data_IF_493237002768
#
_entry.id   IF_493237002768
#
_cell.length_a   1.000
_cell.length_b   1.000
_cell.length_c   1.000
_cell.angle_alpha   90.00
_cell.angle_beta   90.00
_cell.angle_gamma   90.00
#
_symmetry.space_group_name_H-M   'P 1'
#
loop_
_entity.id
_entity.type
_entity.pdbx_description
1 polymer ?
#
# COMPACT_ATOMS: atom_id res chain seq x y z
N UNK A 1 -18.54 24.47 11.32
CA UNK A 1 -18.41 23.39 10.34
C UNK A 1 -17.21 23.52 9.02
N UNK A 2 -16.21 22.81 8.84
CA UNK A 2 -15.25 23.09 7.81
C UNK A 2 -15.83 23.04 6.38
N UNK A 3 -15.86 23.40 5.55
CA UNK A 3 -16.25 23.03 3.94
C UNK A 3 -16.25 21.90 3.79
N UNK A 4 -16.69 20.88 2.89
CA UNK A 4 -16.40 19.99 2.14
C UNK A 4 -14.81 20.15 1.38
N UNK A 5 -14.20 19.16 1.31
CA UNK A 5 -12.88 19.23 0.73
C UNK A 5 -12.32 20.42 1.08
N UNK A 6 -12.35 21.23 2.58
CA UNK A 6 -11.61 22.02 2.52
C UNK A 6 -10.09 21.92 2.26
N UNK A 7 -9.64 21.03 3.07
CA UNK A 7 -8.14 21.24 3.12
C UNK A 7 -7.56 20.68 1.97
N UNK A 8 -8.45 19.70 1.14
CA UNK A 8 -7.64 19.40 -0.07
C UNK A 8 -7.67 20.27 -0.84
N UNK A 9 -8.29 21.53 -0.88
CA UNK A 9 -7.99 22.56 -1.74
C UNK A 9 -7.02 23.51 -1.10
N UNK A 10 -7.38 23.54 0.14
CA UNK A 10 -5.84 24.55 0.80
C UNK A 10 -4.55 23.80 0.50
N UNK A 11 -4.19 22.97 0.91
CA UNK A 11 -3.36 22.33 0.61
C UNK A 11 -2.88 22.25 -0.97
N UNK A 12 -3.70 22.48 -1.81
CA UNK A 12 -3.58 22.27 -3.50
C UNK A 12 -2.94 23.99 -3.63
N UNK A 13 -3.89 24.79 -3.03
CA UNK A 13 -3.87 26.09 -3.45
C UNK A 13 -2.09 26.37 -3.22
N UNK A 14 -1.93 26.14 -1.70
CA UNK A 14 -0.68 26.91 -1.38
C UNK A 14 0.66 25.82 -1.99
N UNK A 15 0.54 24.87 -2.26
CA UNK A 15 1.67 24.30 -3.15
C UNK A 15 1.28 24.91 -4.23
N UNK A 16 0.61 24.89 -5.50
CA UNK A 16 0.86 25.65 -6.46
C UNK A 16 1.54 27.10 -6.07
N UNK A 17 0.82 27.66 -5.38
CA UNK A 17 1.54 29.30 -5.06
C UNK A 17 2.68 29.01 -5.08
N UNK A 18 3.65 27.90 -3.98
CA UNK A 18 4.72 27.96 -3.92
C UNK A 18 5.38 27.67 -5.24
N UNK A 19 5.06 26.55 -5.59
CA UNK A 19 5.29 26.31 -7.12
C UNK A 19 5.82 27.25 -7.75
N UNK A 20 4.78 28.17 -8.21
CA UNK A 20 4.77 29.25 -9.56
C UNK A 20 5.65 30.11 -8.69
N UNK A 21 5.96 30.16 -7.47
CA UNK A 21 7.37 31.22 -7.28
C UNK A 21 8.59 30.80 -7.25
N UNK A 22 8.72 29.43 -7.62
CA UNK A 22 10.43 28.35 -8.07
C UNK A 22 10.50 27.87 -6.78
N UNK A 23 9.38 27.67 -5.79
CA UNK A 23 10.08 26.85 -4.85
C UNK A 23 9.95 24.89 -5.32
N UNK A 24 11.17 23.96 -5.64
CA UNK A 24 11.55 22.85 -5.55
C UNK A 24 10.26 21.49 -4.77
N UNK A 25 10.27 22.30 -3.30
CA UNK A 25 10.12 21.47 -2.49
C UNK A 25 8.69 22.40 -1.95
N UNK A 26 7.71 21.91 -1.38
CA UNK A 26 6.34 22.46 -0.51
C UNK A 26 6.29 21.07 0.69
N UNK A 27 6.18 21.66 2.10
CA UNK A 27 5.92 20.76 3.16
C UNK A 27 4.78 21.57 3.93
N UNK A 28 4.23 20.52 4.24
CA UNK A 28 2.72 21.11 4.95
C UNK A 28 2.34 19.59 5.63
N UNK A 29 1.71 19.74 6.91
CA UNK A 29 1.46 19.18 8.26
C UNK A 29 0.47 19.42 8.58
N UNK A 30 -0.30 18.42 9.00
CA UNK A 30 -1.69 18.73 9.82
C UNK A 30 -2.15 17.45 10.75
N UNK A 31 -2.77 17.76 12.01
CA UNK A 31 -4.01 17.08 12.35
C UNK A 31 -5.27 16.89 12.64
N UNK A 32 -5.18 15.22 12.64
CA UNK A 32 -7.29 15.10 13.04
C UNK A 32 -7.94 15.62 11.49
N UNK A 33 -7.44 15.03 10.67
CA UNK A 33 -7.80 14.85 9.42
C UNK A 33 -8.69 14.13 9.34
N UNK A 34 -10.41 14.83 8.93
CA UNK A 34 -11.50 13.74 8.80
C UNK A 34 -11.83 13.14 7.13
N UNK A 35 -13.21 12.38 7.54
CA UNK A 35 -13.78 11.98 6.19
C UNK A 35 -14.23 13.36 5.23
N UNK A 36 -14.08 14.18 6.15
CA UNK A 36 -14.70 15.41 4.81
C UNK A 36 -13.62 15.96 4.11
N UNK A 37 -12.77 15.21 3.95
CA UNK A 37 -11.57 15.74 3.32
C UNK A 37 -11.26 14.64 2.30
N UNK A 38 -12.07 14.63 1.20
CA UNK A 38 -11.59 13.69 0.22
C UNK A 38 -11.01 13.77 -0.93
N UNK A 39 -10.54 12.73 -1.53
CA UNK A 39 -9.30 12.94 -2.39
C UNK A 39 -8.32 14.08 -2.30
N UNK A 40 -7.82 13.91 -1.40
CA UNK A 40 -6.43 14.90 -0.98
C UNK A 40 -5.17 14.32 -1.69
N UNK A 41 -4.62 15.61 -2.31
CA UNK A 41 -3.70 15.18 -3.05
C UNK A 41 -3.99 15.31 -4.65
N UNK A 42 -5.30 14.31 -4.84
CA UNK A 42 -5.80 14.47 -6.10
C UNK A 42 -6.05 15.46 -6.95
N UNK A 43 -6.16 16.89 -6.22
CA UNK A 43 -6.28 18.05 -6.75
C UNK A 43 -5.15 18.62 -7.42
N UNK A 44 -4.12 18.38 -6.04
CA UNK A 44 -2.44 19.26 -6.17
C UNK A 44 -1.94 18.30 -7.40
N UNK A 45 -1.71 16.96 -7.44
CA UNK A 45 -1.58 15.97 -8.63
C UNK A 45 -1.95 16.63 -10.27
N UNK A 46 -2.88 16.57 -10.02
CA UNK A 46 -3.66 17.00 -11.73
C UNK A 46 -3.78 18.93 -11.46
N UNK A 47 -2.91 19.74 -11.03
CA UNK A 47 -2.90 20.84 -11.12
C UNK A 47 -1.59 21.25 -11.48
N UNK A 48 -0.43 20.55 -10.92
CA UNK A 48 1.04 20.33 -11.25
C UNK A 48 1.06 19.62 -12.49
N UNK A 49 0.48 18.65 -13.28
CA UNK A 49 0.67 17.58 -13.91
C UNK A 49 0.28 18.53 -15.06
N UNK A 50 -0.56 19.36 -15.11
CA UNK A 50 -1.12 20.52 -16.09
C UNK A 50 -0.46 21.20 -16.54
N UNK A 51 -0.12 22.51 -15.42
CA UNK A 51 0.84 23.21 -15.47
C UNK A 51 2.29 23.22 -16.02
N UNK A 52 3.31 22.08 -14.79
CA UNK A 52 4.55 21.98 -15.13
C UNK A 52 4.96 20.13 -15.60
N UNK A 53 3.71 19.71 -16.03
CA UNK A 53 4.10 18.09 -16.78
C UNK A 53 3.64 17.19 -16.13
N UNK A 54 4.03 16.38 -16.37
CA UNK A 54 3.95 14.63 -15.59
C UNK A 54 5.28 14.35 -14.83
N UNK A 55 6.03 14.84 -15.79
CA UNK A 55 7.46 14.65 -15.05
C UNK A 55 8.44 15.99 -14.10
N UNK A 56 7.74 16.71 -13.66
CA UNK A 56 7.58 17.88 -13.50
C UNK A 56 8.39 17.76 -11.90
N UNK A 57 9.68 18.15 -11.96
CA UNK A 57 10.75 17.91 -10.52
C UNK A 57 10.12 18.49 -9.13
N UNK A 58 9.08 19.45 -8.94
CA UNK A 58 8.32 20.26 -7.62
C UNK A 58 7.77 18.46 -7.32
N UNK A 59 8.07 18.55 -5.72
CA UNK A 59 7.40 17.84 -4.55
C UNK A 59 6.80 18.78 -3.50
N UNK A 60 6.23 17.96 -3.24
CA UNK A 60 5.05 18.32 -1.84
C UNK A 60 4.75 17.35 -0.99
N UNK A 61 5.67 17.81 0.25
CA UNK A 61 5.90 16.55 0.97
C UNK A 61 4.89 16.88 2.54
N UNK A 62 3.18 16.01 2.42
CA UNK A 62 2.32 16.29 3.10
C UNK A 62 2.43 14.96 4.49
N UNK A 63 2.39 15.74 5.65
CA UNK A 63 2.48 14.66 7.13
C UNK A 63 1.00 15.13 7.74
N UNK A 64 0.34 13.56 7.73
CA UNK A 64 -0.91 14.60 8.71
C UNK A 64 -0.99 12.84 9.80
N UNK A 65 -1.43 13.57 11.16
CA UNK A 65 -1.18 12.67 12.06
C UNK A 65 -2.41 12.24 12.37
N UNK A 66 -2.86 11.59 13.35
CA UNK A 66 -4.10 11.27 14.16
C UNK A 66 -5.39 11.45 13.33
N UNK A 67 -4.79 11.11 11.96
CA UNK A 67 -5.79 11.17 10.93
C UNK A 67 -6.74 10.39 10.19
N UNK A 68 -7.88 10.42 9.83
CA UNK A 68 -8.55 9.15 8.73
C UNK A 68 -9.04 10.50 7.39
N UNK A 69 -8.17 10.37 6.08
CA UNK A 69 -8.58 11.42 5.42
C UNK A 69 -10.14 10.81 4.24
N UNK A 70 -11.05 10.97 4.20
CA UNK A 70 -11.85 10.22 2.88
C UNK A 70 -11.49 10.01 1.63
N UNK A 71 -12.81 9.09 1.41
CA UNK A 71 -12.16 8.69 0.27
C UNK A 71 -11.34 9.18 -0.98
N UNK A 72 -10.43 8.65 -1.56
CA UNK A 72 -9.63 8.83 -2.89
C UNK A 72 -8.90 9.42 -2.08
N UNK A 73 -8.04 9.22 -0.98
CA UNK A 73 -6.97 9.50 -0.44
C UNK A 73 -5.61 9.49 -1.57
N UNK A 74 -4.79 10.39 -2.03
CA UNK A 74 -4.21 9.88 -2.85
C UNK A 74 -4.49 9.72 -4.31
N UNK A 75 -5.75 9.92 -4.87
CA UNK A 75 -6.44 8.95 -6.03
C UNK A 75 -6.01 9.78 -7.42
N UNK A 76 -5.30 9.59 -8.13
CA UNK A 76 -4.18 10.18 -9.24
C UNK A 76 -3.38 10.51 -8.52
N UNK A 77 -2.83 10.58 -7.34
CA UNK A 77 -1.67 10.62 -7.37
C UNK A 77 -0.27 10.19 -8.32
N UNK A 78 0.66 11.55 -8.37
CA UNK A 78 2.02 10.95 -8.95
C UNK A 78 3.02 11.94 -8.35
N UNK A 79 4.16 11.71 -9.05
CA UNK A 79 5.32 11.71 -8.40
C UNK A 79 5.77 13.35 -7.44
N UNK A 80 4.60 14.22 -7.83
CA UNK A 80 4.70 15.73 -6.85
C UNK A 80 4.25 15.09 -5.72
N UNK A 81 3.64 13.96 -5.10
CA UNK A 81 3.31 13.61 -3.86
C UNK A 81 4.09 12.93 -3.38
N UNK A 82 4.85 13.36 -2.16
CA UNK A 82 4.81 12.25 -0.57
C UNK A 82 3.57 12.75 0.38
N UNK A 83 2.84 11.69 1.29
CA UNK A 83 2.18 11.81 1.86
C UNK A 83 2.49 10.37 2.57
N UNK A 84 2.02 10.93 4.24
CA UNK A 84 2.21 10.53 5.09
C UNK A 84 0.88 10.55 6.03
N UNK A 85 0.66 9.10 6.01
CA UNK A 85 -0.87 9.29 7.41
C UNK A 85 -0.72 8.80 8.48
N UNK A 86 -0.48 9.20 9.69
CA UNK A 86 -0.62 8.68 10.99
C UNK A 86 -2.15 8.29 11.45
N UNK A 87 -2.72 7.09 11.17
CA UNK A 87 -4.27 6.19 10.98
C UNK A 87 -4.44 5.81 10.30
N UNK A 88 -5.45 6.16 9.66
CA UNK A 88 -5.93 5.57 8.40
C UNK A 88 -5.98 6.21 7.07
N UNK A 89 -7.02 5.76 6.07
CA UNK A 89 -7.29 5.86 5.04
C UNK A 89 -8.64 5.16 4.28
N UNK A 90 -9.38 5.99 3.65
CA UNK A 90 -11.03 5.24 3.03
C UNK A 90 -10.71 4.92 1.87
N UNK A 91 -11.99 4.47 1.30
CA UNK A 91 -12.01 3.94 -0.48
C UNK A 91 -11.48 4.49 -1.14
N UNK A 92 -10.74 3.84 -2.12
CA UNK A 92 -10.13 4.20 -3.45
C UNK A 92 -8.78 5.50 -3.12
N UNK A 93 -8.29 4.72 -2.09
CA UNK A 93 -6.61 5.65 -1.32
C UNK A 93 -5.94 5.27 -2.63
N UNK A 94 -4.83 5.49 -3.54
CA UNK A 94 -3.77 5.35 -4.58
C UNK A 94 -4.91 5.28 -5.58
N UNK A 95 -6.11 5.22 -5.86
CA UNK A 95 -6.60 4.87 -7.04
C UNK A 95 -6.14 5.24 -8.29
N UNK A 96 -5.55 4.83 -9.03
CA UNK A 96 -4.93 5.43 -10.60
C UNK A 96 -3.78 6.46 -10.41
N UNK A 97 -2.80 6.39 -9.39
CA UNK A 97 -2.12 6.87 -9.62
C UNK A 97 -0.95 6.01 -10.04
N UNK A 98 0.10 6.99 -10.35
CA UNK A 98 1.12 7.00 -11.58
C UNK A 98 2.11 7.34 -10.98
N UNK A 99 2.64 7.94 -9.72
CA UNK A 99 3.68 8.08 -9.26
C UNK A 99 3.82 8.75 -7.78
N UNK A 100 5.11 8.50 -7.26
CA UNK A 100 4.86 9.29 -6.15
C UNK A 100 4.97 8.39 -4.74
N UNK A 101 4.81 9.26 -3.53
CA UNK A 101 4.79 8.11 -2.35
C UNK A 101 3.91 8.54 -1.49
N UNK A 102 3.06 7.32 -0.62
CA UNK A 102 1.94 7.32 0.54
C UNK A 102 2.58 6.13 1.36
N UNK A 103 2.56 6.22 2.60
CA UNK A 103 2.47 5.71 3.69
C UNK A 103 1.14 5.73 4.45
N UNK A 104 0.20 4.49 4.98
CA UNK A 104 -0.99 4.64 6.04
C UNK A 104 -0.15 3.86 7.24
N UNK A 105 0.20 4.56 7.77
CA UNK A 105 0.63 4.19 9.24
C UNK A 105 -0.10 4.31 10.71
N UNK A 106 -0.11 3.05 11.47
CA UNK A 106 -0.96 3.26 12.88
C UNK A 106 -0.94 4.14 13.39
N UNK A 107 -1.84 5.42 14.11
CA UNK A 107 -1.84 6.41 14.69
C UNK A 107 -1.68 6.39 16.35
N UNK A 108 -1.42 7.21 17.02
CA UNK A 108 -1.58 6.83 18.52
C UNK A 108 -3.15 7.35 18.63
N UNK A 109 -3.49 6.16 19.56
CA UNK A 109 -4.59 6.37 19.98
C UNK A 109 -4.87 7.78 21.60
N UNK A 110 -5.87 7.95 22.43
CA UNK A 110 -5.91 8.53 23.67
C UNK A 110 -4.94 7.87 25.12
N UNK A 111 -5.00 6.23 24.51
CA UNK A 111 -3.89 5.77 25.74
C UNK A 111 -2.57 5.51 25.32
N UNK A 112 -2.31 6.07 24.10
CA UNK A 112 -1.27 6.41 23.43
C UNK A 112 -0.69 5.08 22.98
N UNK A 113 -1.64 4.01 22.62
CA UNK A 113 -1.10 3.12 21.94
C UNK A 113 -1.60 3.09 20.60
N UNK A 114 -0.57 2.72 19.16
CA UNK A 114 -0.21 2.53 18.20
C UNK A 114 -1.45 1.19 17.68
N UNK A 115 -2.66 2.32 16.88
CA UNK A 115 -3.50 1.54 16.35
C UNK A 115 -4.43 1.87 14.55
N UNK A 116 -4.71 1.09 14.56
CA UNK A 116 -5.32 1.18 12.84
C UNK A 116 -4.10 1.36 11.74
N UNK A 117 -4.13 2.16 10.62
CA UNK A 117 -3.01 1.94 9.92
C UNK A 117 -3.26 1.21 8.52
N UNK A 118 -4.65 1.32 8.72
CA UNK A 118 -5.43 0.33 7.66
C UNK A 118 -6.41 1.76 6.29
N UNK A 119 -6.62 0.69 5.13
CA UNK A 119 -7.11 1.40 3.97
C UNK A 119 -8.67 0.68 3.64
N UNK A 120 -9.28 1.33 3.40
CA UNK A 120 -10.59 0.87 2.52
C UNK A 120 -10.50 0.01 1.47
N UNK A 121 -11.91 -0.19 1.16
CA UNK A 121 -11.41 -1.15 -0.77
C UNK A 121 -10.84 -0.43 -1.70
N UNK A 122 -10.62 -1.50 -2.32
CA UNK A 122 -10.29 -1.13 -3.75
C UNK A 122 -8.65 -0.05 -3.97
N UNK A 123 -7.98 0.35 -2.58
CA UNK A 123 -6.54 0.21 -2.49
C UNK A 123 -5.71 0.09 -3.69
N UNK A 124 -5.23 1.30 -4.22
CA UNK A 124 -4.15 1.76 -5.11
C UNK A 124 -4.82 0.39 -6.70
N UNK A 125 -6.21 0.93 -6.82
CA UNK A 125 -7.10 0.21 -7.75
C UNK A 125 -6.35 1.11 -9.37
N UNK A 126 -5.84 -0.07 -10.07
CA UNK A 126 -5.56 0.80 -11.52
C UNK A 126 -4.12 1.66 -11.74
N UNK A 127 -3.81 1.54 -10.57
CA UNK A 127 -2.31 2.31 -10.18
C UNK A 127 -1.23 1.84 -11.08
N UNK A 128 -0.70 2.97 -11.74
CA UNK A 128 0.71 2.76 -12.56
C UNK A 128 2.30 2.64 -12.47
N UNK A 129 1.97 3.39 -11.35
CA UNK A 129 3.52 3.74 -10.81
C UNK A 129 3.07 4.50 -9.13
N UNK A 130 3.84 4.64 -8.42
CA UNK A 130 4.20 4.74 -7.20
C UNK A 130 4.76 3.85 -5.90
N UNK A 131 4.90 4.15 -4.82
CA UNK A 131 5.14 3.29 -3.89
C UNK A 131 4.12 3.54 -2.73
N UNK A 132 3.83 2.36 -2.05
CA UNK A 132 2.11 2.43 -0.98
C UNK A 132 2.42 1.31 0.14
N UNK A 133 2.89 2.02 0.98
CA UNK A 133 3.19 1.31 2.58
C UNK A 133 1.85 1.11 3.50
N UNK A 134 1.31 0.24 3.34
CA UNK A 134 0.35 -0.01 4.39
C UNK A 134 0.84 -0.64 5.73
N UNK A 135 0.52 -0.30 6.76
CA UNK A 135 1.16 -0.89 7.63
C UNK A 135 0.31 -1.77 8.54
N UNK A 136 -0.74 -1.94 8.16
CA UNK A 136 -1.97 -2.96 9.08
C UNK A 136 -2.29 -3.42 7.77
N UNK A 137 -3.72 -3.53 7.81
CA UNK A 137 -4.74 -4.32 6.57
C UNK A 137 -5.17 -3.46 5.51
N UNK A 138 -5.87 -3.72 4.82
CA UNK A 138 -6.61 -3.51 3.57
C UNK A 138 -7.95 -3.75 3.31
N UNK A 139 -9.57 -2.94 2.93
CA UNK A 139 -10.26 -3.92 3.09
C UNK A 139 -10.27 -4.32 1.61
N UNK A 140 -11.10 -5.42 1.25
CA UNK A 140 -11.29 -6.14 -0.20
C UNK A 140 -11.31 -5.04 -1.65
N UNK A 141 -10.38 -6.05 -2.21
CA UNK A 141 -10.40 -5.67 -3.91
C UNK A 141 -8.74 -4.31 -3.97
N UNK A 142 -7.67 -4.84 -2.91
CA UNK A 142 -6.75 -4.02 -3.06
C UNK A 142 -5.95 -4.99 -4.56
N UNK A 143 -5.29 -3.53 -4.78
CA UNK A 143 -4.51 -3.71 -6.05
C UNK A 143 -4.89 -4.32 -7.41
N UNK A 144 -6.62 -4.09 -7.40
CA UNK A 144 -7.35 -4.64 -8.97
C UNK A 144 -6.63 -3.54 -10.56
N UNK A 145 -6.64 -4.34 -10.95
CA UNK A 145 -5.70 -3.64 -12.46
C UNK A 145 -4.36 -2.74 -12.19
N UNK A 146 -3.71 -3.33 -11.06
CA UNK A 146 -2.50 -2.71 -10.91
C UNK A 146 -1.68 -2.96 -12.03
N UNK A 147 -0.61 -2.02 -12.65
CA UNK A 147 0.31 -2.39 -13.55
C UNK A 147 1.46 -2.03 -13.39
N UNK A 148 1.98 -1.13 -12.75
CA UNK A 148 3.19 -0.79 -12.53
C UNK A 148 3.75 -0.09 -11.21
N UNK A 149 2.87 -0.48 -9.72
CA UNK A 149 3.09 0.59 -8.72
C UNK A 149 3.94 -0.77 -7.75
N UNK A 150 4.53 -0.05 -6.41
CA UNK A 150 4.62 -1.04 -5.78
C UNK A 150 4.19 -0.50 -4.98
N UNK A 151 3.66 -2.03 -3.44
CA UNK A 151 2.81 -1.98 -2.38
C UNK A 151 3.59 -3.01 -1.71
N UNK A 152 3.35 -2.23 -0.01
CA UNK A 152 3.41 -3.66 0.85
C UNK A 152 2.44 -3.37 1.75
N UNK A 153 1.69 -4.59 2.25
CA UNK A 153 1.05 -4.71 3.33
C UNK A 153 1.49 -4.96 4.60
N UNK A 154 1.67 -4.43 5.44
CA UNK A 154 2.89 -4.76 7.24
C UNK A 154 1.67 -5.43 7.89
N UNK A 155 0.69 -5.80 7.43
CA UNK A 155 -0.43 -6.60 8.77
C UNK A 155 0.44 -7.89 8.63
N UNK A 156 0.73 -8.51 10.34
CA UNK A 156 1.51 -10.01 10.33
C UNK A 156 0.25 -10.22 10.76
N UNK A 157 0.24 -12.23 10.69
CA UNK A 157 0.33 -13.03 11.43
C UNK A 157 0.73 -13.34 12.91
N UNK A 158 0.39 -13.21 14.03
CA UNK A 158 0.64 -13.54 14.79
C UNK A 158 0.24 -14.51 15.94
N UNK A 159 -0.89 -15.55 15.64
CA UNK A 159 -1.32 -16.03 16.09
C UNK A 159 -1.49 -17.74 15.01
N UNK A 160 -2.40 -18.62 16.05
CA UNK A 160 -3.18 -20.26 14.59
C UNK A 160 -4.05 -19.64 13.75
N UNK A 161 -3.56 -20.01 12.27
CA UNK A 161 -4.57 -19.64 11.65
C UNK A 161 -5.48 -21.31 11.37
N UNK A 162 -6.77 -21.16 11.76
CA UNK A 162 -7.65 -22.08 11.53
C UNK A 162 -8.25 -21.69 10.52
N UNK A 163 -8.65 -22.10 9.40
CA UNK A 163 -9.19 -21.74 7.83
C UNK A 163 -10.92 -22.54 8.47
N UNK A 164 -10.74 -23.92 8.83
CA UNK A 164 -11.75 -24.53 9.19
C UNK A 164 -12.54 -23.33 10.26
N UNK A 165 -12.47 -22.09 11.06
CA UNK A 165 -13.37 -21.71 11.46
C UNK A 165 -14.05 -20.30 10.60
N UNK A 166 -15.02 -20.62 10.06
CA UNK A 166 -15.76 -19.48 9.55
C UNK A 166 -14.91 -18.61 8.68
N UNK A 167 -15.36 -17.52 7.82
CA UNK A 167 -15.23 -16.91 6.93
C UNK A 167 -13.97 -16.72 6.78
N UNK A 168 -12.90 -16.61 5.65
CA UNK A 168 -11.73 -16.52 5.73
C UNK A 168 -11.37 -14.78 5.46
N UNK A 169 -12.32 -14.27 4.67
CA UNK A 169 -12.20 -12.88 4.73
C UNK A 169 -12.28 -11.89 6.10
N UNK A 170 -13.08 -12.27 6.91
CA UNK A 170 -13.22 -11.50 8.11
C UNK A 170 -12.11 -11.63 9.11
N UNK A 171 -11.47 -12.46 8.91
CA UNK A 171 -9.83 -12.62 9.47
C UNK A 171 -8.58 -12.11 8.89
N UNK A 172 -8.94 -11.86 7.36
CA UNK A 172 -7.74 -11.52 6.75
C UNK A 172 -7.19 -10.16 6.79
N UNK A 173 -5.75 -10.39 6.79
CA UNK A 173 -5.29 -8.71 6.23
C UNK A 173 -5.46 -7.85 5.26
N UNK A 174 -6.13 -8.35 3.96
CA UNK A 174 -6.74 -8.45 2.96
C UNK A 174 -7.82 -9.17 3.05
N UNK A 175 -8.98 -8.59 2.18
CA UNK A 175 -10.56 -8.67 2.74
C UNK A 175 -11.31 -9.57 1.81
N UNK A 176 -10.28 -9.85 0.49
CA UNK A 176 -10.92 -11.05 -0.19
C UNK A 176 -10.30 -9.80 -1.47
N UNK A 177 -10.26 -10.67 -2.76
CA UNK A 177 -10.28 -10.14 -4.07
C UNK A 177 -9.04 -9.45 -4.58
N UNK A 178 -8.07 -9.21 -3.59
CA UNK A 178 -7.18 -8.42 -4.01
C UNK A 178 -6.06 -8.93 -5.52
N UNK A 179 -5.14 -8.37 -6.15
CA UNK A 179 -4.95 -8.35 -7.29
C UNK A 179 -5.50 -8.57 -8.59
N UNK A 180 -6.57 -8.65 -8.39
CA UNK A 180 -7.59 -9.71 -9.87
C UNK A 180 -7.36 -8.55 -10.80
N UNK A 181 -6.92 -9.28 -11.97
CA UNK A 181 -6.40 -8.41 -13.21
C UNK A 181 -5.32 -7.48 -13.46
N UNK A 182 -4.24 -7.89 -12.02
CA UNK A 182 -2.91 -7.18 -12.39
C UNK A 182 -2.40 -7.45 -13.24
N UNK A 183 -1.87 -6.51 -13.82
CA UNK A 183 -0.69 -6.31 -15.11
C UNK A 183 0.97 -6.50 -15.17
N UNK A 184 1.04 -5.54 -14.00
CA UNK A 184 2.45 -5.50 -13.51
C UNK A 184 2.24 -4.57 -11.79
N UNK A 185 3.42 -4.28 -11.62
CA UNK A 185 4.40 -4.01 -10.18
C UNK A 185 4.45 -4.98 -9.07
N UNK A 186 4.89 -4.72 -8.21
CA UNK A 186 5.48 -6.02 -7.01
C UNK A 186 4.62 -5.67 -6.14
N UNK A 187 4.23 -6.41 -5.44
CA UNK A 187 3.52 -6.42 -4.02
C UNK A 187 4.19 -7.42 -3.09
N UNK A 188 4.00 -7.06 -2.03
CA UNK A 188 4.84 -7.76 -0.63
C UNK A 188 3.47 -7.63 0.56
N UNK A 189 2.99 -8.68 0.77
CA UNK A 189 2.29 -9.18 1.82
C UNK A 189 2.75 -9.99 2.92
N UNK A 190 2.77 -9.17 4.25
CA UNK A 190 3.22 -10.05 5.52
C UNK A 190 2.51 -10.51 5.81
N UNK A 191 1.02 -11.02 5.63
CA UNK A 191 0.05 -11.33 6.18
C UNK A 191 -0.96 -12.01 5.40
N UNK A 192 -1.68 -12.60 5.79
CA UNK A 192 -3.18 -13.05 5.40
C UNK A 192 -3.95 -12.17 4.02
N UNK A 193 -3.68 -12.30 2.68
CA UNK A 193 -4.14 -12.00 1.62
C UNK A 193 -5.32 -12.26 1.36
N UNK A 194 -6.24 -13.01 2.26
CA UNK A 194 -7.37 -13.21 2.14
C UNK A 194 -7.62 -14.29 0.37
N UNK A 195 -9.32 -14.56 0.56
CA UNK A 195 -10.29 -15.65 -0.49
C UNK A 195 -9.69 -14.97 -1.52
N UNK A 196 -9.96 -15.36 -2.78
CA UNK A 196 -10.16 -15.45 -4.09
C UNK A 196 -9.34 -14.45 -4.83
N UNK A 197 -7.51 -14.44 -4.04
CA UNK A 197 -6.65 -13.52 -4.84
C UNK A 197 -6.21 -14.08 -6.39
N UNK A 198 -5.44 -12.86 -7.01
CA UNK A 198 -5.14 -13.04 -8.28
C UNK A 198 -6.30 -13.50 -9.26
N UNK A 199 -7.57 -13.10 -9.42
CA UNK A 199 -8.04 -13.84 -10.29
C UNK A 199 -7.91 -12.87 -12.05
N UNK A 200 -7.39 -14.06 -12.64
CA UNK A 200 -7.44 -12.82 -14.08
C UNK A 200 -5.87 -12.35 -14.28
N UNK A 201 -5.12 -12.09 -13.29
CA UNK A 201 -3.69 -12.12 -12.97
C UNK A 201 -2.32 -12.29 -14.04
N UNK A 202 -2.24 -11.09 -15.07
CA UNK A 202 -0.84 -12.05 -16.11
C UNK A 202 -0.05 -11.09 -16.03
N UNK A 203 0.51 -10.39 -15.20
CA UNK A 203 1.74 -9.82 -14.92
C UNK A 203 1.98 -9.35 -13.58
N UNK A 204 3.35 -8.82 -13.49
CA UNK A 204 3.22 -8.76 -11.61
C UNK A 204 3.74 -9.65 -11.16
N UNK A 205 4.24 -9.18 -9.70
CA UNK A 205 3.99 -10.18 -8.75
C UNK A 205 3.90 -9.84 -7.28
N UNK A 206 3.43 -11.19 -6.54
CA UNK A 206 2.88 -10.55 -4.88
C UNK A 206 3.89 -11.64 -4.49
N UNK A 207 4.88 -10.81 -3.31
CA UNK A 207 5.72 -11.47 -2.62
C UNK A 207 4.68 -11.91 -1.26
N UNK A 208 4.60 -13.28 -1.20
CA UNK A 208 3.40 -13.89 0.57
C UNK A 208 4.72 -14.21 1.34
N UNK A 209 4.44 -13.62 2.65
CA UNK A 209 5.20 -14.12 3.92
C UNK A 209 4.01 -15.27 4.38
N UNK A 210 4.84 -15.90 4.52
CA UNK A 210 4.54 -17.36 5.25
C UNK A 210 4.70 -17.37 6.90
N UNK A 211 4.11 -17.96 7.38
CA UNK A 211 4.05 -18.59 9.07
C UNK A 211 3.51 -19.77 9.56
N UNK A 212 4.52 -20.66 8.74
CA UNK A 212 4.21 -22.27 9.25
C UNK A 212 4.20 -22.72 10.66
N UNK A 213 4.93 -21.54 11.64
CA UNK A 213 4.86 -21.88 13.08
C UNK A 213 3.23 -21.40 13.21
N UNK A 214 2.33 -20.98 12.90
CA UNK A 214 1.20 -20.68 13.03
C UNK A 214 -0.08 -21.07 11.78
N UNK A 215 0.56 -22.45 11.60
CA UNK A 215 -0.36 -22.87 10.46
C UNK A 215 -0.73 -22.51 9.10
N UNK A 216 0.31 -21.20 8.73
CA UNK A 216 0.01 -20.06 7.78
C UNK A 216 1.36 -21.00 6.58
N UNK A 217 1.06 -21.98 5.36
CA UNK A 217 2.04 -22.24 4.58
C UNK A 217 1.75 -22.28 2.92
N UNK A 218 2.26 -22.52 1.91
CA UNK A 218 2.03 -22.58 0.88
C UNK A 218 0.56 -23.03 0.52
N UNK A 219 0.41 -24.17 1.02
CA UNK A 219 -1.04 -24.81 0.85
C UNK A 219 -2.54 -23.79 1.51
N UNK A 220 -1.66 -23.03 2.41
CA UNK A 220 -2.79 -22.31 3.15
C UNK A 220 -3.31 -21.13 1.92
N UNK A 221 -1.80 -20.56 1.01
CA UNK A 221 -1.93 -19.84 0.08
C UNK A 221 -2.74 -20.05 -1.01
N UNK A 222 -2.37 -21.43 -1.49
CA UNK A 222 -3.39 -22.49 -2.71
C UNK A 222 -5.09 -22.12 -2.46
N UNK A 223 -5.38 -22.20 -1.15
CA UNK A 223 -6.88 -22.13 -0.68
C UNK A 223 -6.89 -20.39 -0.96
N UNK A 224 -6.12 -19.89 -1.09
CA UNK A 224 -6.70 -18.38 -1.46
C UNK A 224 -6.65 -17.50 -2.79
N UNK A 225 -6.32 -18.73 -3.60
CA UNK A 225 -6.38 -18.50 -4.83
C UNK A 225 -7.73 -18.80 -5.41
N UNK A 226 -8.13 -17.41 -6.38
CA UNK A 226 -9.27 -17.21 -6.73
C UNK A 226 -9.29 -19.29 -7.97
N UNK A 227 -10.50 -19.27 -7.78
CA UNK A 227 -10.82 -20.75 -8.61
C UNK A 227 -9.76 -20.68 -9.99
N UNK A 228 -9.93 -19.77 -10.83
CA UNK A 228 -9.25 -19.59 -12.26
C UNK A 228 -8.25 -18.75 -12.38
N UNK A 229 -7.29 -18.89 -10.91
CA UNK A 229 -6.04 -18.22 -11.14
C UNK A 229 -5.32 -18.08 -11.94
N UNK A 230 -4.72 -18.22 -12.71
CA UNK A 230 -3.87 -18.96 -13.69
C UNK A 230 -1.95 -18.20 -13.24
N UNK A 231 -1.91 -18.42 -11.60
CA UNK A 231 -0.77 -18.20 -11.08
C UNK A 231 -0.38 -19.60 -10.66
N UNK A 232 1.24 -19.55 -10.64
CA UNK A 232 2.20 -20.47 -9.98
C UNK A 232 2.97 -19.68 -8.44
N UNK A 233 2.61 -20.27 -7.86
CA UNK A 233 4.07 -20.18 -6.31
C UNK A 233 5.09 -21.01 -6.77
N UNK A 234 5.85 -19.85 -6.36
CA UNK A 234 7.41 -20.16 -6.25
C UNK A 234 8.07 -19.99 -5.34
N UNK A 235 9.34 -20.86 -5.11
CA UNK A 235 10.28 -20.40 -3.96
C UNK A 235 10.79 -18.99 -4.51
N UNK A 236 11.45 -18.23 -3.76
CA UNK A 236 11.89 -17.12 -3.54
C UNK A 236 13.23 -17.07 -4.44
N UNK A 237 13.29 -16.34 -5.66
CA UNK A 237 14.55 -16.22 -6.80
C UNK A 237 15.56 -15.21 -6.24
N UNK A 238 17.04 -15.17 -6.76
CA UNK A 238 17.76 -14.28 -6.63
C UNK A 238 17.29 -12.68 -6.85
N UNK A 239 16.64 -11.97 -8.03
CA UNK A 239 15.51 -11.06 -8.43
C UNK A 239 14.72 -10.87 -7.28
N UNK A 240 14.06 -11.46 -7.09
CA UNK A 240 12.61 -11.49 -5.95
C UNK A 240 13.03 -11.10 -4.34
N UNK A 241 14.76 -11.41 -4.24
CA UNK A 241 14.98 -10.86 -3.26
C UNK A 241 15.55 -9.59 -3.18
N UNK A 242 16.24 -9.15 -4.00
CA UNK A 242 16.71 -7.75 -4.16
C UNK A 242 15.29 -7.01 -4.58
N UNK A 243 14.09 -7.77 -4.94
CA UNK A 243 12.99 -6.54 -4.72
C UNK A 243 12.42 -6.49 -3.00
N UNK A 244 12.26 -7.54 -2.51
CA UNK A 244 12.04 -7.60 -1.24
C UNK A 244 13.36 -6.58 -0.20
N UNK A 245 14.58 -6.90 -0.70
CA UNK A 245 15.57 -5.46 -0.04
C UNK A 245 15.08 -4.52 -0.20
N UNK A 246 14.45 -3.87 -1.69
CA UNK A 246 14.23 -2.73 -1.64
C UNK A 246 13.17 -2.15 -1.16
N UNK A 247 12.10 -2.91 -1.47
CA UNK A 247 10.39 -2.53 -0.98
C UNK A 247 10.74 -2.84 1.05
N UNK A 248 10.88 -3.83 1.64
CA UNK A 248 10.95 -4.16 3.07
C UNK A 248 11.76 -3.14 3.62
N UNK A 249 13.08 -3.11 2.62
CA UNK A 249 14.24 -2.46 3.10
C UNK A 249 13.48 -0.56 3.29
N UNK A 250 12.91 0.07 2.52
CA UNK A 250 11.91 1.29 1.89
C UNK A 250 10.76 1.30 3.79
N UNK A 251 10.18 0.50 3.60
CA UNK A 251 9.30 -0.17 4.85
C UNK A 251 9.68 0.09 6.25
N UNK A 252 11.01 -0.48 6.17
CA UNK A 252 11.23 -0.35 7.37
C UNK A 252 12.07 1.09 7.97
N UNK A 253 12.67 1.91 6.78
CA UNK A 253 13.12 3.19 6.92
C UNK A 253 11.69 3.69 7.46
N UNK A 254 11.09 3.94 6.51
CA UNK A 254 9.61 4.57 6.98
C UNK A 254 8.92 4.48 8.38
N UNK A 255 8.89 3.01 8.86
CA UNK A 255 8.67 3.11 10.09
C UNK A 255 9.61 3.28 11.31
N UNK A 256 11.15 3.69 10.73
CA UNK A 256 12.14 4.26 12.00
C UNK A 256 11.93 5.48 12.27
N UNK A 257 11.42 6.16 10.70
CA UNK A 257 11.41 7.71 10.38
C UNK A 257 10.15 8.22 11.01
N UNK A 258 9.44 7.14 11.49
CA UNK A 258 7.95 7.49 12.37
C UNK A 258 7.54 7.09 13.79
N UNK A 259 9.16 6.64 14.19
CA UNK A 259 9.44 6.43 15.57
C UNK A 259 8.75 4.88 16.10
N UNK A 260 9.03 4.28 15.03
CA UNK A 260 8.24 2.53 15.46
C UNK A 260 9.24 1.45 15.22
N UNK A 261 10.31 1.94 15.99
CA UNK A 261 11.54 0.53 16.03
C UNK A 261 11.36 -0.95 16.08
N UNK A 262 10.70 -1.25 16.99
CA UNK A 262 10.02 -2.39 17.24
C UNK A 262 9.24 -3.06 16.28
N UNK A 263 8.28 -2.78 15.41
CA UNK A 263 8.17 -2.42 14.50
C UNK A 263 8.65 -2.93 13.13
N UNK A 264 9.76 -1.99 13.53
CA UNK A 264 11.04 -1.96 11.87
C UNK A 264 12.07 -2.99 11.98
N UNK A 265 12.34 -3.43 13.68
CA UNK A 265 12.80 -4.73 13.67
C UNK A 265 12.28 -6.23 13.70
N UNK A 266 11.00 -5.79 13.30
CA UNK A 266 9.84 -7.17 13.56
C UNK A 266 9.81 -7.47 11.53
N UNK A 267 9.99 -6.10 11.23
CA UNK A 267 9.74 -6.51 9.56
C UNK A 267 11.00 -7.07 9.14
N UNK A 268 12.38 -6.29 9.49
CA UNK A 268 13.73 -6.26 9.30
C UNK A 268 14.30 -8.33 9.47
N UNK A 269 13.26 -8.54 10.75
CA UNK A 269 13.72 -9.98 10.65
C UNK A 269 12.85 -11.18 10.02
N UNK A 270 11.80 -10.87 9.23
CA UNK A 270 11.62 -11.32 8.42
C UNK A 270 12.30 -11.46 7.17
N UNK A 271 12.59 -10.16 6.33
CA UNK A 271 13.23 -10.08 5.48
C UNK A 271 14.93 -10.80 5.98
N UNK A 272 15.12 -11.13 6.62
CA UNK A 272 16.97 -11.66 6.62
C UNK A 272 16.57 -13.02 6.84
N UNK A 273 15.16 -13.58 6.84
CA UNK A 273 14.30 -15.12 7.41
C UNK A 273 14.32 -14.94 5.44
N UNK A 274 14.03 -14.38 4.42
CA UNK A 274 13.45 -14.27 3.15
C UNK A 274 13.33 -15.81 2.78
N UNK A 275 14.65 -16.24 2.09
CA UNK A 275 14.27 -17.65 1.53
C UNK A 275 13.40 -18.46 1.95
N UNK A 276 13.32 -18.50 3.72
CA UNK A 276 12.53 -19.50 3.99
C UNK A 276 10.98 -19.17 4.34
N UNK A 277 11.04 -17.85 4.23
CA UNK A 277 9.74 -16.75 4.91
C UNK A 277 8.79 -16.73 3.66
N UNK A 278 8.88 -16.33 2.26
CA UNK A 278 8.40 -16.08 1.30
C UNK A 278 8.24 -16.95 0.23
N UNK A 279 6.88 -16.88 -0.42
CA UNK A 279 6.95 -17.22 -1.74
C UNK A 279 6.54 -16.09 -2.77
N UNK A 280 6.56 -16.38 -3.68
CA UNK A 280 6.50 -15.89 -4.94
C UNK A 280 4.77 -15.95 -5.49
N UNK A 281 4.36 -15.42 -5.93
CA UNK A 281 3.15 -15.74 -6.93
C UNK A 281 2.70 -14.97 -8.50
N UNK A 282 3.26 -15.68 -9.01
CA UNK A 282 3.97 -15.24 -10.86
C UNK A 282 2.50 -16.07 -11.80
N UNK A 283 2.23 -15.24 -12.43
CA UNK A 283 1.37 -15.60 -14.07
C UNK A 283 1.78 -16.94 -14.23
N UNK A 284 1.37 -17.93 -14.42
CA UNK A 284 1.80 -18.65 -15.67
C UNK A 284 2.09 -18.74 -16.35
N UNK A 285 3.65 -19.57 -17.24
CA UNK A 285 4.16 -19.22 -18.05
C UNK A 285 4.83 -18.28 -18.58
N UNK A 286 4.90 -17.11 -17.47
CA UNK A 286 5.82 -15.76 -17.44
C UNK A 286 7.09 -16.39 -16.49
N UNK A 287 8.48 -15.73 -17.41
CA UNK A 287 9.69 -15.86 -16.38
C UNK A 287 9.31 -15.00 -15.25
N UNK A 288 9.73 -15.16 -13.90
CA UNK A 288 9.46 -14.01 -13.11
C UNK A 288 10.50 -13.25 -13.19
N UNK A 289 10.31 -11.43 -13.45
CA UNK A 289 10.75 -10.97 -13.89
C UNK A 289 10.89 -10.20 -15.16
N UNK A 290 10.45 -10.83 -16.26
CA UNK A 290 10.25 -10.14 -17.14
C UNK A 290 9.20 -8.66 -17.23
N UNK A 291 9.68 -7.26 -17.51
CA UNK A 291 8.49 -6.31 -17.66
C UNK A 291 8.30 -6.36 -19.27
#
# INVERSE_FOLDING_TARGET
RKPLNYLTKLVSDLAMERFRAGSAMVRYSDEEVGSTDRALGTYLAGAAAREFGPDAGQRAVIRLASSVPGNGLFAFGSRVLDLVVDGGAQDGTAKGASGGALAVLKGVNLDGLRVDGSTGKSFAYGAIGGRFLVQNCADSRACIRMSGADAVFGGRITGPVRDEEGNLASRAHLKGFAFEYMTGGRVVVLGDPGPWICAGMTGGVVYQCLYPEHGFTAESVRRRLARFAAVELLPLSGPGRADLDELLGAYVATLRASNQPAEAAAVQALLDQAPERFLMLVPRGLPPHQE
#
